data_IF_738647999300
#
_entry.id   IF_738647999300
#
_cell.length_a   1.000
_cell.length_b   1.000
_cell.length_c   1.000
_cell.angle_alpha   90.00
_cell.angle_beta   90.00
_cell.angle_gamma   90.00
#
_symmetry.space_group_name_H-M   'P 1'
#
loop_
_entity.id
_entity.type
_entity.pdbx_description
1 polymer ?
#
# COMPACT_ATOMS: atom_id res chain seq x y z
N UNK A 1 13.56 44.12 -4.21
CA UNK A 1 13.11 43.18 -5.23
C UNK A 1 13.45 41.73 -5.47
N UNK A 2 13.39 40.47 -4.35
CA UNK A 2 12.03 40.05 -4.29
C UNK A 2 11.72 39.11 -4.80
N UNK A 3 13.04 37.97 -4.63
CA UNK A 3 12.65 36.78 -5.52
C UNK A 3 11.67 36.19 -5.35
N UNK A 4 10.80 35.60 -6.65
CA UNK A 4 9.49 34.45 -6.67
C UNK A 4 10.50 32.81 -7.62
N UNK A 5 11.21 32.78 -6.43
CA UNK A 5 11.31 30.86 -6.52
C UNK A 5 10.18 30.14 -6.46
N UNK A 6 9.30 29.99 -6.93
CA UNK A 6 8.34 28.84 -6.15
C UNK A 6 8.22 27.54 -6.73
N UNK A 7 8.61 26.77 -5.72
CA UNK A 7 7.90 25.26 -5.57
C UNK A 7 8.15 24.18 -6.69
N UNK A 8 9.56 23.71 -6.56
CA UNK A 8 9.95 22.57 -7.55
C UNK A 8 9.32 21.35 -6.86
N UNK A 9 8.49 20.40 -7.08
CA UNK A 9 9.00 19.29 -7.65
C UNK A 9 8.37 18.09 -6.28
N UNK A 10 7.59 18.08 -5.89
CA UNK A 10 6.55 16.46 -5.04
C UNK A 10 5.67 16.24 -5.32
N UNK A 11 5.61 15.73 -6.61
CA UNK A 11 4.13 15.12 -6.53
C UNK A 11 4.08 14.29 -7.75
N UNK A 12 4.54 13.19 -7.85
CA UNK A 12 4.64 11.73 -8.26
C UNK A 12 2.83 11.18 -8.41
N UNK A 13 2.10 11.80 -9.58
CA UNK A 13 0.85 11.51 -9.73
C UNK A 13 0.94 10.48 -10.87
N UNK A 14 1.42 8.99 -10.53
CA UNK A 14 1.12 8.40 -11.75
C UNK A 14 -0.23 7.79 -11.60
N UNK A 15 -1.07 7.91 -12.33
CA UNK A 15 -2.49 7.51 -12.45
C UNK A 15 -2.24 5.96 -12.98
N UNK A 16 -2.00 5.42 -11.59
CA UNK A 16 -2.05 3.88 -12.24
C UNK A 16 -3.51 3.21 -11.65
N UNK A 17 -4.57 3.37 -12.76
CA UNK A 17 -5.52 2.46 -12.72
C UNK A 17 -5.46 0.80 -12.45
N UNK A 18 -5.06 0.49 -11.69
CA UNK A 18 -4.88 -1.00 -11.91
C UNK A 18 -6.22 -1.84 -11.77
N UNK A 19 -6.95 -2.08 -12.67
CA UNK A 19 -8.19 -2.91 -12.82
C UNK A 19 -7.41 -4.37 -13.05
N UNK A 20 -7.43 -4.51 -11.92
CA UNK A 20 -7.32 -6.57 -11.66
C UNK A 20 -8.73 -7.09 -12.67
N UNK A 21 -8.86 -7.33 -13.57
CA UNK A 21 -9.75 -8.08 -14.22
C UNK A 21 -9.27 -9.40 -14.59
N UNK A 22 -9.53 -10.82 -14.67
CA UNK A 22 -9.45 -12.03 -14.86
C UNK A 22 -10.37 -12.72 -16.22
N UNK A 23 -9.66 -12.16 -17.63
CA UNK A 23 -10.62 -12.60 -18.99
C UNK A 23 -9.52 -12.51 -20.22
N UNK A 24 -9.98 -13.62 -20.84
CA UNK A 24 -9.35 -13.51 -22.49
C UNK A 24 -9.37 -12.48 -23.29
N UNK A 25 -8.17 -12.15 -24.01
CA UNK A 25 -7.74 -10.60 -24.79
C UNK A 25 -8.16 -10.74 -26.18
N UNK A 26 -8.94 -9.89 -26.34
CA UNK A 26 -9.01 -9.82 -28.33
C UNK A 26 -9.23 -8.14 -28.13
N UNK A 27 -8.65 -8.19 -29.43
CA UNK A 27 -7.53 -6.67 -29.74
C UNK A 27 -8.80 -5.27 -29.84
N UNK A 28 -8.23 -4.19 -30.04
CA UNK A 28 -8.41 -2.95 -30.83
C UNK A 28 -9.80 -1.93 -30.39
N UNK A 29 -9.47 -0.68 -29.55
CA UNK A 29 -10.17 0.56 -29.74
C UNK A 29 -9.95 1.55 -28.62
N UNK A 30 -9.13 2.35 -28.92
CA UNK A 30 -8.82 3.21 -27.86
C UNK A 30 -10.44 4.74 -28.03
N UNK A 31 -11.67 4.21 -27.13
CA UNK A 31 -12.31 4.90 -26.82
C UNK A 31 -11.71 5.70 -24.89
N UNK A 32 -11.72 6.06 -24.44
CA UNK A 32 -11.57 7.37 -23.25
C UNK A 32 -12.76 6.20 -22.32
N UNK A 33 -11.99 5.02 -21.97
CA UNK A 33 -13.43 4.28 -20.89
C UNK A 33 -14.09 5.09 -20.09
N UNK A 34 -15.14 4.65 -20.55
CA UNK A 34 -16.30 4.97 -19.10
C UNK A 34 -15.66 4.52 -17.49
N UNK A 35 -15.67 5.56 -17.07
CA UNK A 35 -14.83 5.14 -15.43
C UNK A 35 -16.25 4.51 -14.73
N UNK A 36 -15.70 2.70 -14.51
CA UNK A 36 -16.79 1.95 -14.19
C UNK A 36 -17.30 2.84 -12.51
N UNK A 37 -18.60 2.51 -12.44
CA UNK A 37 -18.79 3.00 -11.32
C UNK A 37 -18.99 1.81 -10.23
N UNK A 38 -18.48 2.95 -9.11
CA UNK A 38 -18.10 2.75 -8.00
C UNK A 38 -18.16 4.14 -6.94
N UNK A 39 -18.18 2.85 -5.58
CA UNK A 39 -18.22 3.91 -4.52
C UNK A 39 -16.82 4.26 -3.89
N UNK A 40 -16.60 5.89 -3.45
CA UNK A 40 -15.68 6.32 -2.99
C UNK A 40 -15.83 6.40 -1.50
N UNK A 41 -14.59 5.51 -0.99
CA UNK A 41 -14.36 5.21 0.43
C UNK A 41 -14.09 6.42 1.16
N UNK A 42 -14.28 6.56 2.62
CA UNK A 42 -13.41 7.86 3.17
C UNK A 42 -12.47 7.41 3.53
N UNK A 43 -11.82 8.27 3.28
CA UNK A 43 -9.98 8.38 3.34
C UNK A 43 -9.47 9.69 3.51
N UNK A 44 -8.34 9.20 4.36
CA UNK A 44 -7.30 10.32 4.63
C UNK A 44 -6.33 9.78 4.21
N UNK A 45 -5.25 10.57 3.37
CA UNK A 45 -4.01 10.66 2.64
C UNK A 45 -3.04 11.71 3.37
N UNK A 46 -2.35 10.48 4.36
CA UNK A 46 -1.13 11.42 4.95
C UNK A 46 0.45 11.12 4.42
N UNK A 47 1.17 12.21 3.90
CA UNK A 47 2.13 11.60 3.39
C UNK A 47 2.24 10.03 2.66
N UNK A 48 1.71 10.13 1.51
CA UNK A 48 1.20 9.06 0.78
C UNK A 48 0.74 7.66 1.24
N UNK A 49 0.26 7.63 2.71
CA UNK A 49 -0.62 6.45 3.13
C UNK A 49 -1.83 6.83 3.34
N UNK A 50 -2.17 5.71 3.12
CA UNK A 50 -3.89 5.62 3.23
C UNK A 50 -4.39 5.58 4.29
N UNK A 51 -5.47 6.25 5.05
CA UNK A 51 -5.82 5.22 6.22
C UNK A 51 -7.54 5.95 5.60
N UNK A 52 -7.93 4.58 5.82
CA UNK A 52 -9.80 4.39 5.74
C UNK A 52 -10.32 5.04 6.93
N UNK A 53 -11.57 5.80 7.21
CA UNK A 53 -11.78 6.22 8.18
C UNK A 53 -13.80 5.91 8.25
N UNK A 54 -13.85 4.36 8.82
CA UNK A 54 -15.07 3.98 8.63
C UNK A 54 -15.50 5.09 10.09
N UNK A 55 -16.71 5.28 9.71
CA UNK A 55 -17.95 5.90 10.86
C UNK A 55 -19.06 5.25 11.19
N UNK A 56 -19.29 5.21 12.39
CA UNK A 56 -20.02 4.23 13.21
C UNK A 56 -21.20 4.39 13.44
N UNK A 57 -22.42 3.47 13.15
CA UNK A 57 -23.55 3.78 12.94
C UNK A 57 -24.03 3.89 14.84
N UNK A 58 -23.63 4.01 15.21
CA UNK A 58 -23.96 3.88 16.98
C UNK A 58 -23.84 5.25 17.45
N UNK A 59 -22.33 5.47 17.69
CA UNK A 59 -21.75 6.65 18.65
C UNK A 59 -21.71 7.77 17.13
N UNK A 60 -21.77 7.29 16.07
CA UNK A 60 -21.29 8.87 15.01
C UNK A 60 -19.73 9.13 14.83
N UNK A 61 -18.77 8.37 15.56
CA UNK A 61 -17.17 8.09 15.92
C UNK A 61 -16.77 7.37 14.44
N UNK A 62 -15.77 7.30 14.31
CA UNK A 62 -14.65 7.14 13.07
C UNK A 62 -14.15 6.20 13.45
N UNK A 63 -13.59 5.53 13.32
CA UNK A 63 -12.21 4.26 13.67
C UNK A 63 -11.37 4.57 12.15
N UNK A 64 -10.40 5.02 12.93
CA UNK A 64 -9.23 5.13 11.65
C UNK A 64 -8.34 3.87 11.44
N UNK A 65 -8.50 3.80 9.87
CA UNK A 65 -7.81 1.93 9.76
C UNK A 65 -6.92 2.43 9.06
N UNK A 66 -5.62 1.55 8.98
CA UNK A 66 -4.14 1.45 8.44
C UNK A 66 -4.58 0.88 7.12
N UNK A 67 -4.25 1.28 5.71
CA UNK A 67 -4.75 -0.23 4.78
C UNK A 67 -3.04 -0.52 4.42
N UNK A 68 -2.93 -1.56 3.61
CA UNK A 68 -2.00 -2.05 3.53
C UNK A 68 -2.28 -3.51 2.55
N UNK A 69 -1.78 -3.31 0.84
CA UNK A 69 -2.32 -4.76 0.76
C UNK A 69 -1.29 -5.72 0.88
N UNK A 70 -0.18 -5.63 1.16
CA UNK A 70 1.09 -6.64 2.01
C UNK A 70 0.76 -6.38 3.60
N UNK A 71 -0.29 -6.22 3.89
CA UNK A 71 0.09 -6.51 5.20
C UNK A 71 -1.45 -7.18 6.23
N UNK A 72 -1.56 -7.21 7.16
CA UNK A 72 -2.34 -7.97 7.87
C UNK A 72 -3.41 -7.73 8.51
N UNK A 73 -4.31 -8.24 9.06
CA UNK A 73 -6.22 -8.02 9.06
C UNK A 73 -6.59 -7.92 11.19
N UNK A 74 -6.44 -6.71 11.60
CA UNK A 74 -6.95 -6.60 12.99
C UNK A 74 -6.94 -5.46 13.28
N UNK A 75 -8.54 -5.56 14.41
CA UNK A 75 -8.69 -4.01 15.19
C UNK A 75 -8.11 -4.31 16.89
N UNK A 76 -7.56 -2.64 16.83
CA UNK A 76 -7.16 -3.21 18.70
C UNK A 76 -8.10 -2.67 19.73
N UNK A 77 -7.74 -3.48 20.71
CA UNK A 77 -8.61 -3.63 22.10
C UNK A 77 -9.21 -2.33 22.19
N UNK A 78 -8.60 -1.31 22.24
CA UNK A 78 -8.34 -0.18 23.03
C UNK A 78 -10.11 0.24 21.96
N UNK A 79 -9.87 0.10 20.66
CA UNK A 79 -10.62 0.41 19.81
C UNK A 79 -11.58 -0.29 19.96
N UNK A 80 -12.10 -1.25 19.91
CA UNK A 80 -13.20 -2.25 20.74
C UNK A 80 -13.79 -1.95 21.26
N UNK A 81 -13.20 -1.75 22.36
CA UNK A 81 -14.10 -0.83 23.75
C UNK A 81 -14.46 0.13 23.58
N UNK A 82 -13.27 1.35 23.07
CA UNK A 82 -14.10 2.20 22.64
C UNK A 82 -15.81 2.77 21.81
N UNK A 83 -16.02 1.66 21.06
CA UNK A 83 -17.29 1.12 20.19
C UNK A 83 -17.55 0.70 21.05
N UNK A 84 -17.84 -0.17 21.99
CA UNK A 84 -18.61 -1.02 22.95
C UNK A 84 -18.43 -2.66 22.39
N UNK A 85 -17.51 -2.70 21.40
CA UNK A 85 -17.47 -4.05 21.39
C UNK A 85 -17.03 -5.36 22.50
N UNK A 86 -16.57 -4.83 23.52
CA UNK A 86 -16.13 -5.79 24.75
C UNK A 86 -15.18 -6.42 24.86
N UNK A 87 -15.40 -7.37 25.30
CA UNK A 87 -14.66 -8.99 24.61
C UNK A 87 -14.62 -9.29 23.61
N UNK A 88 -14.96 -8.84 22.91
CA UNK A 88 -15.25 -9.59 21.19
C UNK A 88 -13.66 -9.75 20.94
N UNK A 89 -13.70 -11.05 20.33
CA UNK A 89 -12.51 -11.41 19.63
C UNK A 89 -12.59 -11.24 18.26
N UNK A 90 -13.62 -11.01 17.78
CA UNK A 90 -13.81 -10.05 16.76
C UNK A 90 -15.11 -10.01 15.69
N UNK A 91 -14.64 -9.23 15.02
CA UNK A 91 -15.85 -7.55 14.25
C UNK A 91 -15.80 -7.79 13.33
N UNK A 92 -16.97 -7.93 12.43
CA UNK A 92 -17.76 -7.64 11.30
C UNK A 92 -17.82 -6.00 11.10
N UNK A 93 -17.09 -5.52 10.24
CA UNK A 93 -17.21 -4.14 9.90
C UNK A 93 -18.42 -3.54 9.55
N UNK A 94 -18.84 -4.47 8.41
CA UNK A 94 -20.42 -4.01 8.49
C UNK A 94 -21.61 -3.93 9.36
N UNK A 95 -21.05 -4.54 10.46
CA UNK A 95 -22.27 -4.79 11.55
C UNK A 95 -22.00 -3.48 12.39
N UNK A 96 -20.75 -2.71 11.93
CA UNK A 96 -20.99 -1.05 13.08
C UNK A 96 -20.47 -0.03 12.22
N UNK A 97 -20.61 -0.56 11.18
CA UNK A 97 -20.26 0.43 10.06
C UNK A 97 -21.76 1.63 10.24
N UNK A 98 -21.58 2.92 9.68
CA UNK A 98 -22.74 3.89 9.48
C UNK A 98 -23.30 3.16 8.13
N UNK A 99 -22.34 2.86 7.17
CA UNK A 99 -22.87 2.17 5.85
C UNK A 99 -22.40 0.99 6.12
N UNK A 100 -23.51 0.09 5.57
CA UNK A 100 -23.55 -1.28 5.54
C UNK A 100 -23.21 -1.52 4.26
N UNK A 101 -23.11 -0.90 3.78
CA UNK A 101 -22.25 -1.35 2.10
C UNK A 101 -20.81 -1.41 2.41
N UNK A 102 -20.24 -1.46 3.23
CA UNK A 102 -18.86 -1.15 4.06
C UNK A 102 -18.38 -3.01 3.93
N UNK A 103 -17.19 -3.08 2.98
CA UNK A 103 -16.93 -4.59 2.38
C UNK A 103 -16.27 -4.84 3.78
N UNK A 104 -16.85 -6.50 4.39
CA UNK A 104 -16.26 -7.27 5.67
C UNK A 104 -14.86 -7.74 4.50
N UNK A 105 -13.86 -8.04 5.29
CA UNK A 105 -12.88 -9.02 4.30
C UNK A 105 -13.22 -10.56 4.00
N UNK A 106 -12.41 -11.07 3.47
CA UNK A 106 -12.52 -12.09 2.54
C UNK A 106 -11.87 -13.21 2.60
N UNK A 107 -11.51 -14.18 2.59
CA UNK A 107 -11.07 -15.61 3.18
C UNK A 107 -10.47 -15.22 4.62
N UNK A 108 -11.11 -15.19 5.48
CA UNK A 108 -11.34 -14.91 7.06
C UNK A 108 -12.25 -15.43 7.20
N UNK A 109 -12.42 -15.90 8.37
CA UNK A 109 -13.22 -16.54 9.48
C UNK A 109 -14.94 -15.81 9.69
N UNK A 110 -15.61 -16.24 9.24
CA UNK A 110 -16.90 -15.27 8.96
C UNK A 110 -16.82 -13.92 8.65
N UNK A 111 -15.41 -13.33 7.77
CA UNK A 111 -15.23 -12.11 6.96
C UNK A 111 -15.18 -11.03 8.19
N UNK A 112 -14.84 -11.90 9.49
CA UNK A 112 -14.64 -10.63 10.64
C UNK A 112 -13.16 -10.51 10.83
N UNK A 113 -12.91 -8.86 11.23
CA UNK A 113 -11.58 -8.41 11.76
C UNK A 113 -11.24 -8.68 13.19
N UNK A 114 -10.12 -9.73 13.61
CA UNK A 114 -9.81 -9.63 15.17
C UNK A 114 -9.24 -8.60 15.31
N UNK A 115 -9.45 -8.76 16.83
CA UNK A 115 -9.73 -7.80 17.91
C UNK A 115 -8.14 -8.53 18.36
N UNK A 116 -7.29 -7.49 18.48
CA UNK A 116 -5.49 -7.51 18.77
C UNK A 116 -5.82 -6.87 20.33
N UNK A 117 -5.08 -7.12 21.15
CA UNK A 117 -5.19 -6.85 22.44
C UNK A 117 -3.60 -6.81 22.93
N UNK A 118 -2.86 -5.83 22.39
CA UNK A 118 -1.15 -5.75 22.79
C UNK A 118 -1.06 -5.69 24.69
N UNK A 119 0.06 -6.03 24.76
CA UNK A 119 0.38 -5.56 26.47
C UNK A 119 0.81 -4.13 26.11
N UNK A 120 1.31 -3.79 25.10
CA UNK A 120 2.05 -2.30 25.00
C UNK A 120 1.01 -1.92 24.33
N UNK A 121 0.60 -0.55 24.16
CA UNK A 121 0.43 0.38 22.75
C UNK A 121 1.00 0.41 21.97
N UNK A 122 0.80 0.09 20.74
CA UNK A 122 1.25 0.08 19.34
C UNK A 122 1.73 1.13 19.19
N UNK A 123 2.93 1.41 18.36
CA UNK A 123 3.83 3.05 18.22
C UNK A 123 2.34 3.24 16.95
N UNK A 124 1.41 3.05 16.53
CA UNK A 124 1.07 3.84 15.21
C UNK A 124 -0.39 4.46 15.98
N UNK A 125 -0.45 5.26 15.44
CA UNK A 125 -1.60 6.42 16.37
C UNK A 125 -2.75 6.16 14.88
N UNK A 126 -3.68 4.78 15.13
CA UNK A 126 -4.83 3.61 14.37
C UNK A 126 -5.27 2.90 14.94
N UNK A 127 -6.43 2.84 15.03
CA UNK A 127 -7.57 2.03 15.24
C UNK A 127 -7.09 0.59 15.09
N UNK A 128 -6.84 0.12 13.74
CA UNK A 128 -6.28 -1.06 13.23
C UNK A 128 -5.64 -0.93 11.90
N UNK A 129 -5.74 -2.53 11.00
CA UNK A 129 -5.24 -2.71 9.59
C UNK A 129 -5.94 -3.08 9.18
N UNK A 130 -6.17 -2.97 7.87
CA UNK A 130 -7.07 -3.49 6.55
C UNK A 130 -5.55 -4.60 5.51
N UNK A 131 -5.68 -5.48 5.78
CA UNK A 131 -4.52 -5.48 4.89
C UNK A 131 -5.15 -6.82 3.74
N UNK A 132 -4.52 -7.74 3.18
CA UNK A 132 -4.55 -8.47 1.39
C UNK A 132 -5.83 -8.88 1.69
N UNK A 133 -6.54 -9.59 3.12
CA UNK A 133 -7.74 -9.99 3.01
C UNK A 133 -9.13 -9.14 2.80
N UNK A 134 -8.98 -7.89 2.94
CA UNK A 134 -9.57 -6.54 3.00
C UNK A 134 -9.52 -6.35 1.60
N UNK A 135 -8.56 -6.38 1.05
CA UNK A 135 -8.39 -5.94 -0.46
C UNK A 135 -8.95 -7.32 -1.50
N UNK A 136 -9.06 -8.49 -1.08
CA UNK A 136 -8.86 -9.80 -1.90
C UNK A 136 -10.11 -9.61 -2.18
N UNK A 137 -10.08 -10.27 -3.82
CA UNK A 137 -11.11 -10.40 -5.29
C UNK A 137 -12.50 -9.40 -4.86
N UNK A 138 -11.60 -8.10 -5.18
CA UNK A 138 -12.69 -6.69 -5.30
C UNK A 138 -11.85 -6.00 -6.51
N UNK A 139 -12.77 -5.13 -7.05
CA UNK A 139 -11.82 -4.50 -8.20
C UNK A 139 -11.59 -2.65 -7.22
N UNK A 140 -10.18 -2.39 -6.80
CA UNK A 140 -9.80 -1.29 -6.70
C UNK A 140 -9.63 0.17 -7.47
N UNK A 141 -10.03 1.15 -7.03
CA UNK A 141 -8.57 2.01 -7.78
C UNK A 141 -8.34 2.83 -6.59
N UNK A 142 -7.04 2.82 -6.57
CA UNK A 142 -6.05 4.15 -5.95
C UNK A 142 -5.76 4.91 -6.46
N UNK A 143 -6.25 6.22 -6.10
CA UNK A 143 -6.48 7.65 -6.78
C UNK A 143 -5.13 8.50 -6.21
N UNK A 144 -3.82 8.71 -6.33
CA UNK A 144 -2.86 9.34 -4.99
C UNK A 144 -2.71 10.91 -5.69
N UNK A 145 -3.23 10.59 -6.83
CA UNK A 145 -3.23 12.49 -6.83
C UNK A 145 -4.49 12.84 -6.76
N UNK A 146 -5.89 12.37 -6.84
CA UNK A 146 -6.70 12.56 -6.14
C UNK A 146 -7.63 12.43 -4.70
N UNK A 147 -6.04 11.91 -4.22
CA UNK A 147 -6.67 11.40 -2.93
C UNK A 147 -7.89 10.56 -2.87
N UNK A 148 -8.24 9.91 -3.60
CA UNK A 148 -9.41 8.71 -3.48
C UNK A 148 -9.12 7.06 -3.53
N UNK A 149 -9.77 6.56 -3.01
CA UNK A 149 -9.73 4.69 -2.94
C UNK A 149 -10.93 4.66 -3.43
N UNK A 150 -11.74 3.75 -4.40
CA UNK A 150 -12.61 3.29 -5.02
C UNK A 150 -12.92 2.01 -5.38
N UNK A 151 -13.89 1.61 -4.35
CA UNK A 151 -14.31 0.18 -4.55
C UNK A 151 -15.36 0.21 -5.55
N UNK A 152 -14.86 -0.64 -6.95
CA UNK A 152 -16.08 -0.79 -7.96
C UNK A 152 -17.01 -2.26 -7.58
N UNK A 153 -17.85 -2.23 -8.62
CA UNK A 153 -18.09 -3.51 -8.50
C UNK A 153 -17.59 -4.85 -9.90
N UNK A 154 -17.15 -3.57 -11.20
CA UNK A 154 -16.73 -4.31 -12.14
C UNK A 154 -15.80 -3.81 -12.51
N UNK A 155 -14.24 -4.46 -13.24
CA UNK A 155 -13.12 -3.79 -13.90
C UNK A 155 -13.67 -3.26 -14.95
N UNK A 156 -12.64 -2.01 -15.40
CA UNK A 156 -13.07 -1.65 -16.43
C UNK A 156 -12.70 -2.02 -17.43
N UNK A 157 -14.01 -1.69 -18.78
CA UNK A 157 -13.38 -2.97 -19.46
C UNK A 157 -11.86 -2.37 -20.67
N UNK A 158 -11.64 -1.26 -19.97
CA UNK A 158 -10.49 -1.17 -21.28
C UNK A 158 -9.48 -0.21 -20.28
N UNK A 159 -7.99 -0.64 -20.42
CA UNK A 159 -7.28 0.26 -20.01
C UNK A 159 -5.85 -0.76 -20.27
N UNK A 160 -4.78 -0.42 -19.35
CA UNK A 160 -3.65 -1.21 -20.01
C UNK A 160 -3.51 -2.44 -18.58
N UNK A 161 -3.65 -3.22 -18.50
CA UNK A 161 -3.31 -4.09 -17.57
C UNK A 161 -1.28 -4.73 -17.36
N UNK A 162 -1.51 -4.98 -16.07
CA UNK A 162 -0.31 -5.78 -15.80
C UNK A 162 -0.74 -6.88 -14.46
N UNK A 163 -0.44 -8.07 -14.60
CA UNK A 163 -1.43 -9.25 -14.00
C UNK A 163 -0.69 -8.91 -12.84
N UNK A 164 -0.93 -8.89 -11.76
CA UNK A 164 -0.62 -9.47 -10.07
C UNK A 164 -0.86 -10.79 -10.10
N UNK A 165 0.29 -11.31 -9.37
CA UNK A 165 0.64 -12.81 -9.52
C UNK A 165 -0.06 -12.65 -7.76
N UNK A 166 -0.14 -13.83 -7.27
CA UNK A 166 -0.37 -14.17 -5.82
C UNK A 166 -0.02 -16.05 -5.60
N UNK A 167 0.38 -16.42 -3.81
CA UNK A 167 0.70 -17.68 -4.54
C UNK A 167 -0.44 -18.69 -4.09
N UNK A 168 -0.46 -19.84 -4.68
CA UNK A 168 -1.17 -20.98 -4.90
C UNK A 168 -0.97 -22.04 -4.15
N UNK A 169 -1.76 -22.71 -3.48
CA UNK A 169 -1.33 -24.46 -3.27
C UNK A 169 -1.59 -25.35 -4.81
N UNK A 170 -0.60 -26.41 -4.58
CA UNK A 170 -0.60 -27.60 -5.46
C UNK A 170 -1.26 -28.11 -6.26
N UNK A 171 -3.26 -27.19 -6.16
CA UNK A 171 -4.70 -27.57 -6.84
C UNK A 171 -5.23 -25.90 -7.57
N UNK A 172 -4.01 -24.83 -7.48
CA UNK A 172 -3.63 -23.95 -8.11
C UNK A 172 -4.93 -22.84 -7.54
N UNK A 173 -5.61 -23.25 -6.22
CA UNK A 173 -6.23 -22.48 -5.43
C UNK A 173 -5.59 -21.42 -4.90
N UNK A 174 -5.73 -19.68 -4.78
CA UNK A 174 -5.56 -19.36 -4.08
C UNK A 174 -5.25 -18.92 -2.42
N UNK A 175 -4.10 -19.20 -1.95
CA UNK A 175 -3.79 -19.76 -0.62
C UNK A 175 -3.85 -17.96 0.12
N UNK A 176 -2.95 -17.37 -0.22
CA UNK A 176 -3.39 -16.11 0.39
C UNK A 176 -3.38 -15.01 -0.68
N UNK A 177 -3.68 -13.84 -0.07
CA UNK A 177 -4.13 -12.81 -1.52
C UNK A 177 -3.03 -11.20 -1.64
N UNK A 178 -1.76 -11.51 -0.98
CA UNK A 178 -0.75 -10.57 -1.06
C UNK A 178 -0.28 -10.55 -2.57
N UNK A 179 -0.28 -9.65 -3.03
CA UNK A 179 -0.36 -9.10 -4.53
C UNK A 179 1.03 -8.77 -5.36
N UNK A 180 1.64 -10.04 -6.17
CA UNK A 180 3.15 -9.66 -6.70
C UNK A 180 2.69 -9.09 -7.77
N UNK A 181 3.77 -7.71 -8.32
CA UNK A 181 3.72 -6.84 -9.13
C UNK A 181 5.35 -6.77 -9.82
N UNK A 182 5.15 -7.10 -11.18
CA UNK A 182 6.21 -7.16 -12.15
C UNK A 182 6.49 -5.10 -12.50
N UNK A 183 7.64 -4.73 -11.87
CA UNK A 183 8.77 -3.73 -12.31
C UNK A 183 9.66 -3.93 -13.18
N UNK A 184 9.79 -2.62 -13.63
CA UNK A 184 11.43 -2.54 -14.25
C UNK A 184 12.03 -1.19 -14.26
N UNK A 185 13.58 -1.44 -13.36
CA UNK A 185 14.24 -0.62 -13.24
C UNK A 185 15.88 -0.51 -13.68
N UNK A 186 15.81 0.36 -14.58
CA UNK A 186 17.03 0.56 -15.22
C UNK A 186 17.46 -0.74 -15.64
N UNK A 187 16.50 -1.42 -16.52
CA UNK A 187 16.68 -2.66 -17.28
C UNK A 187 16.49 -3.78 -16.64
N UNK A 188 16.49 -3.78 -15.30
CA UNK A 188 16.27 -4.99 -14.64
C UNK A 188 14.88 -5.35 -14.08
N UNK A 189 14.59 -6.42 -14.48
CA UNK A 189 13.15 -6.62 -14.30
C UNK A 189 12.67 -7.45 -12.28
N UNK A 190 12.33 -6.68 -12.04
CA UNK A 190 11.96 -7.22 -10.46
C UNK A 190 10.42 -7.41 -10.19
N UNK A 191 10.20 -8.76 -9.00
CA UNK A 191 9.34 -8.85 -8.53
C UNK A 191 9.29 -8.38 -7.23
N UNK A 192 7.99 -7.16 -7.25
CA UNK A 192 7.62 -6.78 -5.90
C UNK A 192 6.42 -6.96 -5.33
N UNK A 193 6.12 -6.79 -3.93
CA UNK A 193 4.81 -6.82 -3.21
C UNK A 193 3.95 -5.46 -3.89
N UNK A 194 3.09 -5.32 -4.39
CA UNK A 194 2.31 -4.59 -4.51
C UNK A 194 1.55 -4.05 -2.94
N UNK A 195 2.57 -3.17 -2.20
CA UNK A 195 2.26 -2.86 -1.05
C UNK A 195 2.16 -1.55 -0.84
N UNK A 196 0.29 -1.06 -0.43
CA UNK A 196 -0.12 0.20 -0.31
C UNK A 196 0.89 0.68 0.76
N UNK A 197 1.16 -0.55 2.21
CA UNK A 197 1.07 0.03 3.34
C UNK A 197 3.02 0.10 3.46
N UNK A 198 3.63 0.00 2.52
CA UNK A 198 5.02 -0.23 2.93
C UNK A 198 5.69 2.13 3.60
N UNK A 199 6.16 1.84 4.36
CA UNK A 199 6.29 3.05 5.21
C UNK A 199 7.90 3.10 5.98
N UNK A 200 8.55 4.28 5.49
CA UNK A 200 9.71 4.78 6.12
C UNK A 200 9.69 5.71 7.40
N UNK A 201 9.82 5.54 8.74
CA UNK A 201 10.27 6.06 9.34
C UNK A 201 11.54 7.16 9.51
N UNK A 202 11.54 8.31 8.99
CA UNK A 202 13.04 8.52 8.45
C UNK A 202 13.65 9.22 10.14
N UNK A 203 15.47 8.72 9.72
CA UNK A 203 15.91 9.75 11.09
C UNK A 203 16.02 11.14 10.52
N UNK A 204 16.78 12.00 11.75
CA UNK A 204 16.43 13.09 11.71
C UNK A 204 17.93 13.48 10.91
N UNK A 205 18.82 12.80 10.41
CA UNK A 205 19.35 12.98 8.96
C UNK A 205 19.27 12.82 7.90
N UNK A 206 18.20 11.78 8.07
CA UNK A 206 17.52 11.86 6.25
C UNK A 206 16.29 12.54 6.70
N UNK A 207 15.12 13.03 7.46
CA UNK A 207 14.73 14.08 7.33
C UNK A 207 15.00 15.19 6.91
N UNK A 208 16.37 15.87 7.41
CA UNK A 208 16.66 16.89 6.93
C UNK A 208 17.67 17.26 5.54
N UNK A 209 17.66 15.65 5.16
CA UNK A 209 18.81 15.59 3.89
C UNK A 209 17.68 15.34 2.65
N UNK A 210 16.16 15.31 3.12
CA UNK A 210 15.04 15.17 2.15
C UNK A 210 14.57 16.57 2.61
N UNK A 211 14.97 17.68 2.94
CA UNK A 211 14.19 19.15 3.00
C UNK A 211 14.18 19.54 4.25
N UNK A 212 13.35 18.88 5.19
CA UNK A 212 13.03 19.10 6.81
C UNK A 212 11.58 19.60 6.40
N UNK A 213 10.96 19.09 5.58
CA UNK A 213 9.11 19.48 5.53
C UNK A 213 8.34 17.94 5.44
N UNK A 214 7.09 18.26 6.21
CA UNK A 214 6.08 17.32 6.04
C UNK A 214 6.79 15.90 7.06
N UNK A 215 5.53 14.77 7.23
CA UNK A 215 5.45 13.95 8.46
C UNK A 215 7.09 13.37 8.17
N UNK A 216 7.49 12.65 9.45
CA UNK A 216 8.85 12.12 9.50
C UNK A 216 8.62 10.54 9.14
N UNK A 217 7.05 9.57 9.65
CA UNK A 217 6.94 8.87 8.52
C UNK A 217 6.00 9.04 7.22
N UNK A 218 6.74 8.12 6.59
CA UNK A 218 5.61 8.94 4.86
C UNK A 218 5.89 7.03 3.77
N UNK A 219 4.87 7.16 2.73
CA UNK A 219 4.75 6.02 2.14
C UNK A 219 6.84 5.68 1.54
N UNK A 220 7.19 4.54 0.89
CA UNK A 220 8.23 4.41 0.29
C UNK A 220 8.25 2.59 -0.55
N UNK A 221 8.79 2.58 -0.91
CA UNK A 221 9.15 1.47 -1.28
C UNK A 221 10.10 0.74 -1.24
N UNK A 222 10.56 -0.80 -0.42
CA UNK A 222 11.04 -1.34 0.10
C UNK A 222 12.34 -1.85 -1.02
N UNK A 223 13.59 -2.07 -1.21
CA UNK A 223 14.24 -2.98 -2.27
C UNK A 223 15.65 -3.52 -0.78
N UNK A 224 15.61 -5.02 -0.97
CA UNK A 224 17.08 -5.64 -0.65
C UNK A 224 18.37 -5.01 -0.63
N UNK A 225 19.19 -5.22 0.30
CA UNK A 225 20.36 -4.63 0.18
C UNK A 225 21.26 -4.80 -1.68
N UNK A 226 21.39 -6.44 -1.39
CA UNK A 226 21.91 -7.16 -2.68
C UNK A 226 21.08 -6.35 -3.87
N UNK A 227 20.20 -6.08 -4.09
CA UNK A 227 19.38 -5.48 -4.92
C UNK A 227 20.35 -3.44 -5.21
N UNK A 228 19.90 -3.09 -3.78
CA UNK A 228 20.55 -1.55 -3.77
C UNK A 228 21.93 -1.40 -4.26
N UNK A 229 22.82 -2.34 -3.31
CA UNK A 229 24.51 -2.36 -3.65
C UNK A 229 24.64 -2.69 -5.02
N UNK A 230 24.18 -3.17 -6.12
CA UNK A 230 24.11 -3.55 -7.22
C UNK A 230 23.77 -2.11 -7.99
N UNK A 231 22.84 -1.39 -7.69
CA UNK A 231 22.24 -0.34 -8.21
C UNK A 231 23.12 0.75 -7.68
N UNK A 232 23.66 1.05 -6.34
CA UNK A 232 24.70 1.46 -6.28
C UNK A 232 26.41 1.82 -6.93
N UNK A 233 26.59 0.38 -7.20
CA UNK A 233 27.76 0.50 -7.99
C UNK A 233 27.74 0.51 -9.69
N UNK A 234 26.88 0.84 -9.78
CA UNK A 234 26.05 0.13 -11.82
C UNK A 234 26.26 1.87 -11.63
N UNK A 235 25.51 2.84 -10.40
CA UNK A 235 24.92 4.19 -10.72
C UNK A 235 25.40 5.04 -9.76
N UNK A 236 27.04 5.44 -9.75
CA UNK A 236 27.58 6.18 -8.55
C UNK A 236 27.10 7.59 -8.40
N UNK A 237 26.20 7.82 -9.18
CA UNK A 237 25.94 9.17 -9.28
C UNK A 237 24.38 9.12 -8.80
N UNK A 238 23.77 7.83 -8.37
CA UNK A 238 22.34 8.03 -8.17
C UNK A 238 22.26 8.75 -6.32
N UNK A 239 21.73 9.54 -6.12
CA UNK A 239 21.33 10.45 -4.85
C UNK A 239 20.98 9.04 -3.77
N UNK A 240 21.56 8.99 -2.75
CA UNK A 240 21.57 8.23 -1.54
C UNK A 240 21.96 9.05 -0.03
N UNK A 241 20.83 8.55 0.74
CA UNK A 241 21.11 8.16 2.00
C UNK A 241 21.63 7.44 2.81
N UNK A 242 22.45 7.29 3.99
CA UNK A 242 23.15 6.26 4.10
C UNK A 242 22.42 5.57 5.88
N UNK A 243 21.39 6.62 6.57
CA UNK A 243 20.84 6.46 7.56
C UNK A 243 19.53 6.85 7.47
N UNK A 244 18.82 6.54 6.68
CA UNK A 244 17.48 6.47 6.46
C UNK A 244 16.00 6.00 6.84
N UNK A 245 16.00 4.96 7.83
CA UNK A 245 15.07 4.54 8.73
C UNK A 245 15.66 4.08 9.81
N UNK A 246 14.57 4.83 10.63
CA UNK A 246 14.60 4.85 12.63
C UNK A 246 14.47 3.29 12.92
N UNK A 247 13.55 2.73 12.08
CA UNK A 247 13.47 1.28 12.35
C UNK A 247 14.09 0.38 12.50
N UNK A 248 15.41 0.66 11.39
CA UNK A 248 16.46 -0.52 10.54
C UNK A 248 17.76 0.65 10.70
N UNK A 249 18.33 0.19 11.95
CA UNK A 249 19.45 1.36 12.05
C UNK A 249 20.83 0.90 10.78
N UNK A 250 21.22 2.12 10.09
CA UNK A 250 22.21 2.07 9.20
C UNK A 250 20.89 1.94 7.62
N UNK A 251 20.05 1.70 7.81
CA UNK A 251 19.55 1.34 6.34
C UNK A 251 19.29 2.63 5.35
N UNK A 252 19.62 2.28 4.57
CA UNK A 252 19.77 3.25 3.58
C UNK A 252 18.52 3.42 2.57
N UNK A 253 18.36 5.00 1.90
CA UNK A 253 17.30 5.13 0.82
C UNK A 253 18.11 5.58 -0.15
N UNK A 254 17.26 4.99 -1.39
CA UNK A 254 17.94 5.41 -3.05
C UNK A 254 17.21 6.28 -3.60
N UNK A 255 17.46 6.95 -4.39
CA UNK A 255 16.22 7.63 -4.86
C UNK A 255 16.26 7.46 -6.37
N UNK A 256 15.91 6.42 -6.92
CA UNK A 256 15.48 5.96 -8.01
C UNK A 256 14.47 7.01 -9.26
N UNK A 257 15.76 7.14 -10.47
CA UNK A 257 14.91 8.49 -11.44
C UNK A 257 14.02 7.96 -12.00
N UNK A 258 14.21 6.80 -12.23
CA UNK A 258 12.57 5.94 -13.25
C UNK A 258 12.88 4.80 -12.90
N UNK A 259 11.01 4.71 -13.21
CA UNK A 259 10.17 3.13 -12.60
C UNK A 259 9.61 2.87 -13.33
N UNK A 260 9.70 1.78 -14.23
CA UNK A 260 8.46 1.45 -15.65
C UNK A 260 7.67 0.38 -14.34
N UNK A 261 6.14 0.46 -14.67
CA UNK A 261 4.69 -0.49 -14.46
C UNK A 261 4.06 -0.35 -15.36
N UNK A 262 3.65 -1.38 -15.80
CA UNK A 262 2.38 -1.26 -17.30
C UNK A 262 2.80 -0.57 -18.32
N UNK A 263 4.13 -0.79 -18.58
CA UNK A 263 4.53 0.03 -20.22
C UNK A 263 4.61 1.91 -19.61
N UNK A 264 4.38 2.15 -18.49
CA UNK A 264 4.57 3.43 -17.75
C UNK A 264 5.68 3.99 -16.93
N UNK A 265 6.16 4.77 -17.33
CA UNK A 265 7.26 5.33 -16.94
C UNK A 265 6.75 6.39 -15.31
N UNK A 266 7.47 6.22 -14.55
CA UNK A 266 6.99 7.26 -12.82
C UNK A 266 8.61 7.08 -12.61
N UNK A 267 8.84 8.42 -11.95
CA UNK A 267 9.75 8.34 -10.87
C UNK A 267 9.84 10.05 -10.44
N UNK A 268 10.89 10.84 -9.85
CA UNK A 268 11.84 9.67 -9.38
C UNK A 268 11.25 8.89 -8.05
N UNK A 269 11.23 8.11 -7.73
CA UNK A 269 11.35 6.64 -6.60
C UNK A 269 12.01 7.11 -5.17
N UNK A 270 11.90 6.89 -4.19
CA UNK A 270 13.24 6.98 -3.25
C UNK A 270 12.62 5.76 -2.56
N UNK A 271 13.85 4.38 -2.78
CA UNK A 271 13.52 3.29 -2.13
C UNK A 271 13.93 2.90 -0.58
N UNK A 272 13.20 2.03 0.35
CA UNK A 272 14.05 2.10 1.52
C UNK A 272 14.83 0.57 1.68
N UNK A 273 15.76 0.43 2.29
CA UNK A 273 16.50 -0.57 2.33
C UNK A 273 16.40 -1.70 3.11
N UNK A 274 16.16 -2.79 2.94
CA UNK A 274 15.97 -3.51 3.60
C UNK A 274 16.37 -4.77 4.01
N UNK A 275 17.48 -5.56 4.68
CA UNK A 275 18.33 -6.95 4.51
C UNK A 275 17.59 -7.72 3.76
N UNK A 276 17.92 -8.24 2.71
CA UNK A 276 17.71 -9.74 2.47
C UNK A 276 17.14 -10.91 2.58
N UNK A 277 17.31 -11.43 3.67
CA UNK A 277 16.64 -11.88 4.75
C UNK A 277 14.74 -11.54 4.93
N UNK A 278 14.91 -10.44 5.24
CA UNK A 278 13.62 -10.01 5.25
C UNK A 278 12.60 -10.64 4.34
N UNK A 279 13.24 -10.56 2.84
CA UNK A 279 12.70 -11.11 1.92
C UNK A 279 12.75 -12.52 1.42
N UNK A 280 13.55 -13.28 2.04
CA UNK A 280 14.13 -14.91 1.40
C UNK A 280 13.56 -15.91 2.54
N UNK A 281 13.80 -15.35 3.67
CA UNK A 281 12.41 -15.69 4.94
C UNK A 281 11.17 -15.59 5.31
N UNK A 282 11.00 -14.58 5.34
CA UNK A 282 9.57 -13.73 5.93
C UNK A 282 8.70 -13.67 4.52
N UNK A 283 9.00 -12.74 3.53
CA UNK A 283 8.08 -12.59 2.21
C UNK A 283 7.89 -13.69 1.48
N UNK A 284 8.61 -14.17 0.92
CA UNK A 284 9.19 -15.54 0.27
C UNK A 284 8.04 -16.51 0.84
N UNK A 285 7.79 -17.31 1.52
CA UNK A 285 6.78 -18.03 2.35
C UNK A 285 5.30 -17.43 1.66
N UNK A 286 5.18 -16.25 1.35
CA UNK A 286 3.75 -15.67 1.04
C UNK A 286 3.74 -15.38 -0.60
N UNK A 287 4.62 -15.17 -1.12
CA UNK A 287 4.79 -14.90 -2.37
C UNK A 287 5.42 -15.56 -3.07
N UNK A 288 5.94 -16.54 -3.13
CA UNK A 288 6.31 -17.62 -3.82
C UNK A 288 5.58 -18.66 -4.28
N UNK A 289 5.72 -19.27 -5.61
CA UNK A 289 4.47 -20.21 -6.43
C UNK A 289 4.71 -21.87 -5.85
#
# INVERSE_FOLDING_TARGET
MGGRTGSAAWRVAALLTIVAGCGPQDDAGSSAGAVPEGRALPVTFAADRIHLRLPLAVTGDTLTFYTDTGGGLFLLGEAADRVGLGDSSAVRLSAVAADSAFPDPRGVPEGRVPVFRPQEAPPFDVDGMLGQAWFADRVWTFDYPRQTLVLHDEAAATGTAVPLAFQADSTGARTLSFPRIRVEIDGDSLDLLFDTGATVSLTDSAWAALGAEGPRERGTSFITTSVLDRWLTRHPDWAWIPDGDRNVAGSRLVRVPVVRVAGFETGPVWFTERPDRNFREYMAQFMDR
#
